data_IF_531152617742
#
_entry.id   IF_531152617742
#
_cell.length_a   1.000
_cell.length_b   1.000
_cell.length_c   1.000
_cell.angle_alpha   90.00
_cell.angle_beta   90.00
_cell.angle_gamma   90.00
#
_symmetry.space_group_name_H-M   'P 1'
#
loop_
_entity.id
_entity.type
_entity.pdbx_description
1 polymer ?
#
# COMPACT_ATOMS: atom_id res chain seq x y z
N UNK A 1 26.97 -2.11 2.66
CA UNK A 1 28.58 -3.21 2.74
C UNK A 1 28.69 -2.46 3.96
N UNK A 2 30.03 -3.20 4.70
CA UNK A 2 30.73 -2.25 6.34
C UNK A 2 29.84 -2.19 7.75
N UNK A 3 28.30 -2.78 7.67
CA UNK A 3 27.71 -2.95 8.61
C UNK A 3 27.67 -3.75 9.18
N UNK A 4 28.98 -5.14 9.67
CA UNK A 4 28.51 -5.81 9.97
C UNK A 4 28.43 -5.88 11.27
N UNK A 5 28.62 -7.21 12.01
CA UNK A 5 27.66 -7.87 13.70
C UNK A 5 28.93 -6.73 14.51
N UNK A 6 30.10 -6.75 14.05
CA UNK A 6 31.21 -6.05 15.32
C UNK A 6 31.19 -4.79 14.88
N UNK A 7 30.60 -3.83 14.01
CA UNK A 7 30.18 -2.68 13.63
C UNK A 7 29.11 -2.53 14.41
N UNK A 8 28.06 -3.24 14.40
CA UNK A 8 26.66 -3.00 14.97
C UNK A 8 26.72 -3.27 16.21
N UNK A 9 27.00 -3.87 17.05
CA UNK A 9 27.62 -4.01 18.36
C UNK A 9 28.08 -3.08 18.78
N UNK A 10 29.86 -2.36 18.18
CA UNK A 10 30.34 -1.12 18.70
C UNK A 10 29.36 0.16 18.61
N UNK A 11 28.50 0.57 17.43
CA UNK A 11 27.49 1.87 17.31
C UNK A 11 26.41 1.30 18.48
N UNK A 12 25.91 0.20 18.55
CA UNK A 12 24.64 0.12 20.05
C UNK A 12 25.95 0.36 21.21
N UNK A 13 27.14 -0.33 21.25
CA UNK A 13 27.77 0.21 22.73
C UNK A 13 27.86 1.90 23.15
N UNK A 14 27.53 2.53 21.54
CA UNK A 14 27.88 4.08 21.69
C UNK A 14 26.68 4.66 21.75
N UNK A 15 25.83 3.68 22.23
CA UNK A 15 24.40 4.41 22.46
C UNK A 15 23.14 4.13 20.80
N UNK A 16 24.03 4.28 19.84
CA UNK A 16 23.07 4.00 18.79
C UNK A 16 21.71 2.87 19.29
N UNK A 17 20.67 2.34 18.76
CA UNK A 17 20.06 2.25 19.46
C UNK A 17 18.78 2.14 17.95
N UNK A 18 18.51 2.93 16.77
CA UNK A 18 17.39 2.57 15.87
C UNK A 18 18.62 3.14 14.43
N UNK A 19 17.62 2.47 13.45
CA UNK A 19 18.60 2.15 12.46
C UNK A 19 18.52 4.26 11.98
N UNK A 20 17.41 4.47 12.18
CA UNK A 20 17.60 6.19 11.89
C UNK A 20 18.78 7.06 12.68
N UNK A 21 19.11 6.49 13.82
CA UNK A 21 20.64 7.19 14.42
C UNK A 21 21.24 6.99 13.56
N UNK A 22 21.97 6.02 13.06
CA UNK A 22 22.71 5.50 12.25
C UNK A 22 23.04 6.24 10.70
N UNK A 23 21.83 6.45 9.99
CA UNK A 23 21.93 7.69 9.15
C UNK A 23 21.62 9.05 9.60
N UNK A 24 22.24 9.59 10.77
CA UNK A 24 22.56 10.85 11.24
C UNK A 24 23.86 11.27 11.65
N UNK A 25 24.56 10.18 11.45
CA UNK A 25 25.88 10.19 11.83
C UNK A 25 26.82 10.61 10.93
N UNK A 26 27.88 11.23 11.20
CA UNK A 26 28.50 11.91 10.35
C UNK A 26 30.43 11.16 11.10
N UNK A 27 31.34 11.81 9.89
CA UNK A 27 32.61 10.97 10.19
C UNK A 27 32.65 11.06 11.74
N UNK A 28 32.80 12.38 12.23
CA UNK A 28 33.78 12.86 13.23
C UNK A 28 32.75 12.02 14.58
N UNK A 29 31.91 11.47 14.52
CA UNK A 29 31.25 11.31 15.22
C UNK A 29 31.37 9.56 15.58
N UNK A 30 31.70 8.89 14.31
CA UNK A 30 31.60 7.43 14.28
C UNK A 30 33.29 7.67 14.77
N UNK A 31 34.07 7.94 14.67
CA UNK A 31 35.52 8.43 14.74
C UNK A 31 35.70 8.46 16.32
N UNK A 32 34.74 9.59 17.23
CA UNK A 32 34.88 9.92 18.45
C UNK A 32 34.14 8.28 19.33
N UNK A 33 33.57 7.11 18.83
CA UNK A 33 32.94 6.13 19.07
C UNK A 33 34.28 5.49 18.57
N UNK A 34 35.53 5.54 18.61
CA UNK A 34 36.72 4.98 18.35
C UNK A 34 36.66 3.89 17.50
N UNK A 35 36.68 4.42 15.97
CA UNK A 35 36.35 3.41 14.93
C UNK A 35 37.90 4.63 13.97
N UNK A 36 38.68 4.17 13.18
CA UNK A 36 39.46 4.48 12.53
C UNK A 36 39.11 5.14 11.14
N UNK A 37 40.26 6.32 11.34
CA UNK A 37 39.47 6.96 9.76
C UNK A 37 38.85 6.60 8.64
N UNK A 38 39.72 5.72 8.05
CA UNK A 38 39.80 4.69 6.75
C UNK A 38 37.89 4.21 6.97
N UNK A 39 37.56 3.54 8.34
CA UNK A 39 36.64 3.24 8.46
C UNK A 39 35.49 3.99 8.77
N UNK A 40 35.58 4.77 9.16
CA UNK A 40 34.64 5.84 9.53
C UNK A 40 34.17 6.60 8.05
N UNK A 41 35.08 7.04 7.33
CA UNK A 41 34.82 7.17 5.62
C UNK A 41 33.87 6.46 5.07
N UNK A 42 34.43 5.09 4.73
CA UNK A 42 33.93 3.99 4.27
C UNK A 42 32.38 3.77 4.78
N UNK A 43 32.17 4.00 6.33
CA UNK A 43 30.77 3.82 6.86
C UNK A 43 29.70 4.89 6.25
N UNK A 44 30.38 5.83 6.01
CA UNK A 44 29.54 7.19 5.72
C UNK A 44 29.45 6.97 4.19
N UNK A 45 30.06 6.42 3.36
CA UNK A 45 30.29 6.38 1.63
C UNK A 45 28.93 5.38 1.70
N UNK A 46 28.90 4.01 2.36
CA UNK A 46 28.06 3.31 2.43
C UNK A 46 26.43 3.52 3.17
N UNK A 47 26.34 4.33 3.84
CA UNK A 47 25.25 4.90 4.09
C UNK A 47 24.48 6.31 3.25
N UNK A 48 25.53 6.59 2.35
CA UNK A 48 25.09 7.80 1.10
C UNK A 48 24.76 7.10 0.15
N UNK A 49 25.48 6.04 -0.21
CA UNK A 49 25.03 5.28 -1.03
C UNK A 49 24.04 4.29 -1.27
N UNK A 50 23.30 3.76 0.01
CA UNK A 50 21.91 2.84 0.60
C UNK A 50 21.10 3.74 0.02
N UNK A 51 21.08 5.51 0.16
CA UNK A 51 20.35 6.35 0.20
C UNK A 51 20.02 6.91 -0.97
N UNK A 52 21.07 6.54 -2.13
CA UNK A 52 21.09 7.17 -3.78
C UNK A 52 20.60 5.62 -4.88
N UNK A 53 20.46 4.75 -4.04
CA UNK A 53 20.20 3.16 -4.27
C UNK A 53 18.97 3.16 -4.30
N UNK A 54 18.38 3.12 -5.52
CA UNK A 54 16.66 2.51 -5.27
C UNK A 54 16.40 1.16 -5.19
N UNK A 55 15.44 1.23 -3.93
CA UNK A 55 15.39 0.10 -2.98
C UNK A 55 13.75 -0.60 -2.80
N UNK A 56 13.51 -1.22 -3.48
CA UNK A 56 12.15 -1.62 -3.20
C UNK A 56 11.63 -1.74 -1.90
N UNK A 57 10.33 -0.89 -1.93
CA UNK A 57 9.81 -0.57 -0.40
C UNK A 57 9.25 -2.09 0.72
N UNK A 58 9.12 -3.02 -0.33
CA UNK A 58 8.46 -4.24 1.10
C UNK A 58 9.82 -4.44 1.52
N UNK A 59 11.22 -4.63 0.48
CA UNK A 59 12.49 -5.06 1.40
C UNK A 59 12.87 -3.41 2.46
N UNK A 60 12.78 -2.12 2.69
CA UNK A 60 12.78 -1.10 3.06
C UNK A 60 12.07 -1.69 4.70
N UNK A 61 10.98 -1.70 3.86
CA UNK A 61 9.63 -2.07 5.42
C UNK A 61 9.95 -3.25 6.58
N UNK A 62 10.58 -4.96 5.41
CA UNK A 62 10.86 -5.54 6.46
C UNK A 62 12.34 -5.23 7.04
N UNK A 63 12.60 -4.31 6.30
CA UNK A 63 14.60 -3.96 7.64
C UNK A 63 14.07 -3.48 8.79
N UNK A 64 12.90 -3.06 8.92
CA UNK A 64 12.49 -2.75 10.44
C UNK A 64 11.98 -3.49 11.78
N UNK A 65 12.56 -4.91 11.18
CA UNK A 65 11.87 -6.13 12.16
C UNK A 65 10.82 -6.20 12.31
N UNK A 66 9.34 -5.83 11.92
CA UNK A 66 8.39 -5.57 12.60
C UNK A 66 8.14 -7.24 12.65
N UNK A 67 7.44 -7.92 13.82
CA UNK A 67 7.21 -9.06 14.00
C UNK A 67 6.16 -9.53 13.14
N UNK A 68 5.82 -10.83 12.79
CA UNK A 68 5.16 -11.36 12.01
C UNK A 68 5.37 -10.91 10.47
N UNK A 69 5.97 -9.84 9.82
CA UNK A 69 6.10 -9.08 9.11
C UNK A 69 7.28 -8.77 8.32
N UNK A 70 7.61 -10.08 8.26
CA UNK A 70 8.87 -11.14 7.43
C UNK A 70 8.52 -10.77 5.70
N UNK A 71 10.06 -10.46 4.79
CA UNK A 71 9.94 -10.01 3.53
C UNK A 71 8.33 -10.22 3.07
N UNK A 72 8.31 -11.67 2.82
CA UNK A 72 6.87 -12.06 1.93
C UNK A 72 5.71 -11.42 2.55
N UNK A 73 5.31 -11.54 3.87
CA UNK A 73 4.63 -10.34 4.64
C UNK A 73 4.45 -9.18 4.31
N UNK A 74 5.83 -8.35 3.67
CA UNK A 74 5.70 -6.87 3.65
C UNK A 74 5.04 -7.03 2.18
N UNK A 75 5.35 -7.60 1.41
CA UNK A 75 5.08 -7.90 -0.22
C UNK A 75 3.42 -8.07 -0.40
N UNK A 76 3.06 -8.82 0.16
CA UNK A 76 1.89 -9.17 0.60
C UNK A 76 0.98 -7.97 1.03
N UNK A 77 1.55 -7.50 1.89
CA UNK A 77 0.77 -6.07 2.38
C UNK A 77 0.43 -5.16 1.44
N UNK A 78 2.10 -4.50 1.19
CA UNK A 78 2.63 -3.72 0.19
C UNK A 78 1.48 -3.73 -1.17
N UNK A 79 1.36 -5.11 -2.04
CA UNK A 79 0.63 -5.37 -2.77
C UNK A 79 -1.39 -4.83 -2.79
N UNK A 80 -1.58 -4.72 -1.47
CA UNK A 80 -2.74 -4.69 -1.25
C UNK A 80 -3.13 -2.87 -0.94
N UNK A 81 -2.02 -2.08 -0.37
CA UNK A 81 -1.77 -1.08 -0.11
C UNK A 81 -0.30 -0.08 0.04
N UNK A 82 -0.45 0.70 -0.33
CA UNK A 82 0.72 1.61 -0.57
C UNK A 82 1.73 1.78 0.99
N UNK A 83 2.59 1.64 0.66
CA UNK A 83 3.63 2.10 1.87
C UNK A 83 3.44 3.35 2.59
N UNK A 84 2.70 4.35 1.94
CA UNK A 84 2.23 5.58 2.73
C UNK A 84 0.96 5.81 3.41
N UNK A 85 0.20 4.17 3.33
CA UNK A 85 -1.18 4.26 3.99
C UNK A 85 -1.03 3.09 4.94
N UNK A 86 -0.02 1.97 4.53
CA UNK A 86 0.09 0.95 5.83
C UNK A 86 -0.27 1.27 7.32
N UNK A 87 0.18 2.82 7.65
CA UNK A 87 0.38 3.51 8.91
C UNK A 87 -1.10 3.74 9.67
N UNK A 88 -1.84 4.04 8.79
CA UNK A 88 -3.34 4.35 8.56
C UNK A 88 -4.14 2.96 8.64
N UNK A 89 -3.84 1.88 8.52
CA UNK A 89 -4.58 0.70 8.80
C UNK A 89 -4.97 0.31 9.90
N UNK A 90 -5.88 -0.63 9.83
CA UNK A 90 -6.86 -1.22 11.07
C UNK A 90 -6.31 -2.21 11.30
N UNK A 91 -6.16 -3.30 12.49
CA UNK A 91 -5.56 -4.99 12.43
C UNK A 91 -6.71 -5.24 11.92
N UNK A 92 -8.56 -4.82 11.58
CA UNK A 92 -9.43 -5.48 10.70
C UNK A 92 -9.39 -5.00 9.10
N UNK A 93 -8.71 -4.07 8.53
CA UNK A 93 -7.96 -3.94 7.23
C UNK A 93 -7.03 -4.64 7.04
N UNK A 94 -5.92 -5.18 7.71
CA UNK A 94 -4.65 -6.28 7.65
C UNK A 94 -5.38 -7.63 7.48
N UNK A 95 -6.38 -7.94 8.61
CA UNK A 95 -6.68 -9.11 8.29
C UNK A 95 -7.74 -9.10 7.29
N UNK A 96 -8.27 -8.20 6.61
CA UNK A 96 -9.18 -8.75 5.06
C UNK A 96 -8.09 -8.95 4.10
N UNK A 97 -7.00 -9.26 4.27
CA UNK A 97 -6.11 -9.30 3.42
C UNK A 97 -5.57 -11.39 3.37
N UNK A 98 -6.01 -11.41 2.48
CA UNK A 98 -5.11 -13.29 2.33
C UNK A 98 -4.01 -13.47 2.85
N UNK A 99 -3.83 -14.36 3.63
CA UNK A 99 -2.54 -15.01 4.47
C UNK A 99 -2.79 -14.23 5.80
N UNK A 100 -3.31 -13.12 6.16
CA UNK A 100 -3.11 -12.73 7.50
C UNK A 100 -4.29 -12.90 8.23
N UNK A 101 -4.43 -14.11 9.38
CA UNK A 101 -5.21 -14.04 10.45
C UNK A 101 -5.05 -13.08 11.23
N UNK A 102 -6.28 -13.08 12.48
CA UNK A 102 -6.57 -11.82 13.30
C UNK A 102 -5.49 -11.98 14.35
N UNK A 103 -4.77 -13.07 14.71
CA UNK A 103 -3.72 -12.55 15.99
C UNK A 103 -2.45 -11.64 15.28
N UNK A 104 -2.38 -12.41 14.18
CA UNK A 104 -1.07 -12.07 13.16
C UNK A 104 -1.33 -10.61 12.85
N UNK A 105 -2.24 -9.65 12.04
CA UNK A 105 -3.07 -8.40 11.87
C UNK A 105 -2.69 -8.11 13.11
N UNK A 106 -3.01 -8.03 14.20
CA UNK A 106 -3.18 -7.21 15.67
C UNK A 106 -1.85 -7.09 15.89
N UNK A 107 -0.46 -8.04 15.73
CA UNK A 107 0.87 -7.69 15.72
C UNK A 107 1.27 -6.90 14.85
N UNK A 108 0.70 -6.99 13.13
CA UNK A 108 2.03 -6.28 12.22
C UNK A 108 0.79 -4.73 12.87
N UNK A 109 -0.52 -4.37 13.22
CA UNK A 109 -0.99 -3.45 13.57
C UNK A 109 -0.34 -2.50 14.93
N UNK A 110 -0.33 -3.42 15.88
CA UNK A 110 1.25 -2.56 16.91
C UNK A 110 2.95 -2.48 16.48
N UNK A 111 2.71 -3.45 15.82
CA UNK A 111 4.29 -2.90 14.87
C UNK A 111 4.48 -2.31 13.89
N UNK A 112 3.59 -1.89 13.24
CA UNK A 112 3.68 -0.30 12.41
C UNK A 112 3.64 0.49 13.09
N UNK A 113 2.77 0.69 14.17
CA UNK A 113 2.35 1.80 14.97
C UNK A 113 3.86 2.32 16.10
N UNK A 114 4.70 1.06 15.66
CA UNK A 114 5.90 1.21 16.73
C UNK A 114 7.28 1.75 15.69
N UNK A 115 6.69 1.64 14.59
CA UNK A 115 8.06 2.17 13.59
C UNK A 115 7.83 3.47 12.78
N UNK A 116 6.46 3.67 12.94
CA UNK A 116 5.97 5.16 12.11
C UNK A 116 6.96 6.30 12.14
N UNK A 117 7.38 6.76 13.45
CA UNK A 117 8.20 7.99 13.28
C UNK A 117 9.43 7.48 13.20
N UNK A 118 10.17 6.75 13.43
CA UNK A 118 11.49 6.14 12.43
C UNK A 118 11.35 6.31 10.72
N UNK A 119 10.11 5.35 10.30
CA UNK A 119 10.09 5.15 9.28
C UNK A 119 9.71 7.34 8.66
N UNK A 120 9.06 7.84 9.17
CA UNK A 120 9.22 9.10 8.58
C UNK A 120 10.27 10.02 8.69
N UNK A 121 10.86 9.61 9.83
CA UNK A 121 12.71 10.34 10.01
C UNK A 121 13.53 9.30 8.72
N UNK A 122 13.26 8.51 8.37
CA UNK A 122 14.37 8.08 7.43
C UNK A 122 13.45 8.47 6.22
N UNK A 123 12.80 8.71 5.77
CA UNK A 123 11.98 9.31 4.55
C UNK A 123 12.31 10.40 3.80
N UNK A 124 12.24 11.41 5.14
CA UNK A 124 13.18 12.90 4.98
C UNK A 124 14.52 12.89 4.89
N UNK A 125 15.16 11.53 4.99
CA UNK A 125 16.26 11.39 4.93
C UNK A 125 16.85 11.27 3.39
N UNK A 126 15.81 11.06 2.26
CA UNK A 126 15.45 10.95 0.92
C UNK A 126 15.88 9.44 0.17
N UNK A 127 15.38 8.71 1.01
CA UNK A 127 15.34 7.58 0.26
C UNK A 127 14.40 7.32 -0.86
N UNK A 128 14.67 6.72 -1.65
CA UNK A 128 14.08 6.81 -2.66
C UNK A 128 13.28 4.93 -3.27
N UNK A 129 12.24 4.74 -2.70
CA UNK A 129 11.45 3.20 -2.82
C UNK A 129 11.10 2.88 -4.17
N UNK A 130 11.38 2.34 -4.78
CA UNK A 130 10.67 1.28 -5.86
C UNK A 130 9.11 0.97 -5.19
N UNK A 131 7.92 1.50 -5.50
CA UNK A 131 6.74 1.03 -5.11
C UNK A 131 6.30 -0.21 -5.46
N UNK A 132 6.20 -1.66 -5.01
CA UNK A 132 5.65 -2.55 -5.09
C UNK A 132 3.80 -2.27 -5.98
N UNK A 133 4.04 -2.89 -7.15
CA UNK A 133 2.42 -2.56 -7.82
C UNK A 133 1.54 -3.05 -7.04
N UNK A 134 0.17 -2.58 -6.87
CA UNK A 134 -0.48 -3.08 -6.42
C UNK A 134 -1.72 -4.08 -6.87
N UNK A 135 -2.14 -5.05 -6.38
CA UNK A 135 -2.86 -5.99 -6.99
C UNK A 135 -3.86 -5.86 -8.50
N UNK A 136 -4.66 -4.34 -7.69
CA UNK A 136 -5.42 -3.78 -8.26
C UNK A 136 -4.29 -3.10 -9.96
N UNK A 137 -3.30 -2.62 -9.66
CA UNK A 137 -2.70 -1.59 -10.72
C UNK A 137 -2.55 -2.47 -11.92
N UNK A 138 -1.90 -4.22 -11.64
CA UNK A 138 -1.78 -4.86 -12.73
C UNK A 138 -3.50 -5.23 -13.09
N UNK A 139 -4.16 -4.92 -12.93
CA UNK A 139 -5.67 -4.99 -14.41
C UNK A 139 -6.12 -3.81 -14.40
N UNK A 140 -5.18 -2.41 -13.82
CA UNK A 140 -5.68 -1.21 -14.59
C UNK A 140 -5.73 -0.39 -15.69
N UNK A 141 -4.69 -1.74 -16.65
CA UNK A 141 -4.02 -1.09 -18.39
C UNK A 141 -5.08 -0.38 -18.77
N UNK A 142 -6.78 -0.88 -18.98
CA UNK A 142 -7.72 -0.50 -20.14
C UNK A 142 -9.03 -0.56 -18.93
N UNK A 143 -9.39 -0.27 -17.65
CA UNK A 143 -10.62 -0.44 -16.85
C UNK A 143 -11.41 1.58 -17.50
N UNK A 144 -12.38 1.10 -18.26
CA UNK A 144 -12.65 2.31 -18.64
C UNK A 144 -13.70 2.88 -17.11
N UNK A 145 -13.66 2.26 -16.22
CA UNK A 145 -14.54 2.84 -15.27
C UNK A 145 -14.08 2.88 -14.04
N UNK A 146 -12.80 2.52 -13.96
CA UNK A 146 -11.70 3.11 -13.37
C UNK A 146 -11.74 4.12 -12.39
N UNK A 147 -11.87 4.56 -11.37
CA UNK A 147 -12.74 5.95 -10.56
C UNK A 147 -13.38 6.70 -10.62
N UNK A 148 -14.35 5.28 -11.47
CA UNK A 148 -16.54 5.74 -11.60
C UNK A 148 -17.18 4.93 -10.29
N UNK A 149 -18.42 5.72 -10.10
CA UNK A 149 -19.21 5.71 -9.24
C UNK A 149 -19.99 4.77 -10.34
N UNK A 150 -20.92 3.69 -9.83
CA UNK A 150 -21.70 2.92 -10.79
C UNK A 150 -22.50 2.20 -9.49
N UNK A 151 -24.01 2.03 -10.19
CA UNK A 151 -25.22 1.81 -9.51
C UNK A 151 -25.85 0.33 -10.34
N UNK A 152 -25.91 -0.56 -9.69
CA UNK A 152 -26.48 -1.86 -10.20
C UNK A 152 -27.82 -1.87 -9.90
N UNK A 153 -29.18 -2.24 -10.75
CA UNK A 153 -30.27 -2.20 -10.74
C UNK A 153 -30.84 -3.01 -11.67
N UNK A 154 -31.95 -3.47 -11.07
CA UNK A 154 -33.00 -5.22 -11.85
C UNK A 154 -31.90 -6.25 -11.52
N UNK A 155 -32.61 -7.31 -11.98
CA UNK A 155 -31.96 -8.80 -11.75
C UNK A 155 -30.90 -8.90 -13.14
N UNK A 156 -29.88 -8.99 -12.50
CA UNK A 156 -28.36 -9.67 -12.76
C UNK A 156 -28.26 -11.03 -13.49
N UNK A 157 -27.76 -11.24 -14.27
CA UNK A 157 -26.89 -12.62 -15.12
C UNK A 157 -26.62 -13.08 -14.03
N UNK A 158 -25.62 -12.79 -13.14
CA UNK A 158 -24.24 -12.95 -12.22
C UNK A 158 -25.15 -12.48 -10.83
N UNK A 159 -24.44 -12.77 -9.49
CA UNK A 159 -25.20 -12.51 -8.20
C UNK A 159 -24.13 -11.55 -8.20
N UNK A 160 -25.31 -10.08 -7.68
CA UNK A 160 -24.98 -8.87 -7.23
C UNK A 160 -24.16 -8.52 -6.55
N UNK A 161 -23.80 -9.64 -5.38
CA UNK A 161 -22.57 -9.46 -4.27
C UNK A 161 -21.33 -9.76 -5.12
N UNK A 162 -20.98 -10.54 -6.16
CA UNK A 162 -20.02 -10.87 -6.88
C UNK A 162 -19.46 -10.29 -7.54
N UNK A 163 -20.31 -9.30 -8.61
CA UNK A 163 -20.29 -8.13 -9.35
C UNK A 163 -20.02 -6.94 -8.90
N UNK A 164 -20.46 -6.35 -7.20
CA UNK A 164 -19.85 -5.50 -6.53
C UNK A 164 -18.89 -6.00 -5.82
N UNK A 165 -18.30 -6.90 -5.62
CA UNK A 165 -16.94 -7.25 -5.11
C UNK A 165 -16.07 -7.21 -6.08
N UNK A 166 -16.31 -7.67 -7.19
CA UNK A 166 -15.31 -6.96 -8.47
C UNK A 166 -15.03 -5.95 -9.04
N UNK A 167 -16.34 -5.12 -8.50
CA UNK A 167 -16.15 -3.99 -9.47
C UNK A 167 -15.19 -3.07 -8.18
N UNK A 168 -15.48 -3.55 -6.91
CA UNK A 168 -14.54 -2.66 -5.77
C UNK A 168 -12.89 -2.83 -6.05
N UNK A 169 -12.79 -4.66 -6.50
CA UNK A 169 -11.07 -5.28 -6.74
C UNK A 169 -10.55 -4.22 -7.94
N UNK A 170 -11.45 -4.14 -8.86
CA UNK A 170 -10.83 -2.94 -9.99
C UNK A 170 -11.09 -1.46 -9.62
N UNK A 171 -11.27 -0.85 -8.19
CA UNK A 171 -10.57 0.43 -8.36
C UNK A 171 -12.46 1.49 -8.44
N UNK A 172 -13.61 0.40 -8.93
CA UNK A 172 -14.56 0.93 -8.62
C UNK A 172 -16.20 1.27 -7.52
N UNK A 173 -16.28 2.55 -7.86
CA UNK A 173 -16.87 2.28 -6.31
C UNK A 173 -18.68 2.35 -6.61
N UNK A 174 -19.03 1.08 -5.83
CA UNK A 174 -20.26 1.17 -6.24
C UNK A 174 -21.07 1.73 -4.99
N UNK A 175 -22.28 2.17 -5.63
CA UNK A 175 -23.49 2.95 -4.56
C UNK A 175 -24.93 2.19 -4.67
N UNK A 176 -25.52 2.25 -4.23
CA UNK A 176 -27.12 1.70 -3.49
C UNK A 176 -27.98 2.10 -4.48
N UNK A 177 -27.90 3.76 -4.70
CA UNK A 177 -28.73 4.83 -5.14
C UNK A 177 -27.80 5.46 -6.21
N UNK A 178 -28.94 5.75 -7.18
CA UNK A 178 -28.33 6.90 -8.33
C UNK A 178 -28.63 8.31 -7.70
N UNK A 179 -27.08 9.13 -7.71
CA UNK A 179 -27.53 10.54 -7.43
C UNK A 179 -26.47 11.18 -8.54
N UNK A 180 -26.32 12.88 -8.48
CA UNK A 180 -25.60 13.78 -9.17
C UNK A 180 -23.83 13.18 -9.49
N UNK A 181 -23.79 12.19 -8.11
CA UNK A 181 -22.18 11.85 -8.21
C UNK A 181 -22.02 10.68 -8.72
N UNK A 182 -23.00 9.55 -9.33
CA UNK A 182 -23.54 8.68 -10.41
C UNK A 182 -22.52 8.63 -11.45
N UNK A 183 -21.80 7.73 -12.04
CA UNK A 183 -21.08 7.79 -13.57
C UNK A 183 -21.83 6.91 -14.44
N UNK A 184 -21.86 5.50 -13.83
CA UNK A 184 -23.05 4.87 -14.40
C UNK A 184 -24.32 3.97 -13.74
N UNK A 185 -25.00 3.93 -14.54
CA UNK A 185 -26.57 2.57 -13.68
C UNK A 185 -26.14 1.92 -15.00
N UNK A 186 -25.94 1.11 -14.08
CA UNK A 186 -25.92 -0.58 -14.61
C UNK A 186 -26.90 -1.09 -14.67
N UNK A 187 -27.90 -2.12 -15.53
CA UNK A 187 -29.26 -2.28 -15.58
C UNK A 187 -29.11 -3.96 -16.36
N UNK A 188 -29.75 -4.27 -15.66
CA UNK A 188 -30.04 -6.06 -15.33
C UNK A 188 -31.57 -5.96 -16.18
N UNK A 189 -32.50 -7.54 -15.88
CA UNK A 189 -33.67 -7.02 -16.06
C UNK A 189 -34.85 -6.97 -15.50
N UNK A 190 -35.73 -6.47 -15.60
CA UNK A 190 -36.90 -6.04 -14.82
C UNK A 190 -36.73 -4.71 -14.22
N UNK A 191 -35.58 -3.72 -14.77
CA UNK A 191 -35.30 -2.53 -13.80
C UNK A 191 -36.49 -1.60 -13.59
N UNK A 192 -37.01 -1.33 -12.36
CA UNK A 192 -37.38 -0.48 -11.73
C UNK A 192 -37.19 0.74 -11.92
N UNK A 193 -38.53 1.70 -12.55
CA UNK A 193 -38.61 3.07 -13.14
C UNK A 193 -37.72 3.79 -12.33
N UNK A 194 -38.39 4.21 -11.05
CA UNK A 194 -37.46 5.41 -9.87
C UNK A 194 -36.17 5.28 -10.97
N UNK A 195 -35.21 4.28 -10.71
CA UNK A 195 -33.25 4.45 -10.70
C UNK A 195 -33.26 5.20 -12.33
N UNK A 196 -34.39 4.11 -13.62
CA UNK A 196 -34.30 5.03 -14.80
C UNK A 196 -34.59 6.12 -14.67
N UNK A 197 -35.67 7.06 -13.93
CA UNK A 197 -35.78 8.17 -14.13
C UNK A 197 -34.81 9.25 -13.41
N UNK A 198 -34.32 8.70 -12.23
CA UNK A 198 -32.99 9.19 -11.84
C UNK A 198 -31.52 9.70 -12.28
N UNK A 199 -31.76 8.16 -13.04
CA UNK A 199 -30.26 8.55 -14.12
C UNK A 199 -30.50 9.46 -15.18
N UNK A 200 -31.63 8.96 -15.49
CA UNK A 200 -32.14 10.13 -16.49
C UNK A 200 -31.93 12.13 -16.33
N UNK A 201 -32.58 12.40 -14.93
CA UNK A 201 -32.45 13.52 -14.08
C UNK A 201 -31.31 14.21 -14.23
N UNK A 202 -30.05 13.00 -14.00
CA UNK A 202 -28.62 13.67 -13.66
C UNK A 202 -28.42 13.48 -15.13
N UNK A 203 -28.42 12.96 -16.14
CA UNK A 203 -27.57 12.67 -17.32
C UNK A 203 -26.83 11.30 -16.66
N UNK A 204 -27.04 10.53 -16.65
CA UNK A 204 -26.17 9.33 -15.99
C UNK A 204 -26.07 8.55 -17.17
N UNK A 205 -24.88 8.03 -17.56
CA UNK A 205 -25.12 6.98 -18.98
C UNK A 205 -25.08 5.66 -17.81
N UNK A 206 -26.42 4.95 -19.22
CA UNK A 206 -26.86 3.93 -18.67
C UNK A 206 -26.72 2.70 -19.63
N UNK A 207 -25.86 1.57 -19.06
CA UNK A 207 -25.62 0.37 -19.79
C UNK A 207 -26.49 -0.74 -19.32
N UNK A 208 -25.82 -2.08 -20.36
CA UNK A 208 -26.75 -2.97 -19.69
C UNK A 208 -25.86 -4.09 -18.84
N UNK A 209 -25.62 -5.06 -17.98
CA UNK A 209 -24.97 -5.45 -17.24
C UNK A 209 -23.98 -6.52 -18.63
N UNK A 210 -24.26 -7.15 -20.02
CA UNK A 210 -23.45 -7.41 -20.31
C UNK A 210 -22.45 -6.53 -21.57
N UNK A 211 -23.25 -4.92 -21.68
CA UNK A 211 -22.14 -4.24 -21.90
C UNK A 211 -21.16 -3.86 -21.20
N UNK A 212 -21.42 -3.62 -19.80
CA UNK A 212 -20.39 -3.46 -18.79
C UNK A 212 -19.50 -4.81 -18.58
N UNK A 213 -19.87 -5.77 -18.81
CA UNK A 213 -18.72 -6.95 -18.48
C UNK A 213 -17.72 -6.87 -19.98
N UNK A 214 -18.81 -6.72 -20.92
CA UNK A 214 -17.74 -6.45 -22.17
C UNK A 214 -16.57 -5.54 -21.74
N UNK A 215 -16.76 -3.82 -21.40
CA UNK A 215 -16.13 -3.26 -21.49
C UNK A 215 -15.02 -3.32 -20.13
N UNK A 216 -15.37 -4.28 -19.38
CA UNK A 216 -14.61 -4.49 -18.48
C UNK A 216 -13.21 -5.55 -18.90
N UNK A 217 -13.44 -6.33 -19.93
CA UNK A 217 -12.59 -7.60 -20.52
C UNK A 217 -11.88 -6.85 -21.62
N UNK A 218 -12.37 -5.48 -22.29
CA UNK A 218 -11.75 -5.07 -23.26
C UNK A 218 -9.87 -4.47 -23.05
#
# INVERSE_FOLDING_TARGET
>A
DGFGQATIKKLYENGIRQVSDIYLLEIDHIMAMGFGEKTSKNLIEQLNRSRQESIEDWRFLAAFGVQRLGMGNCENLLKNYSIGEIFELTAEDISSIDGFAELTADQIFEGLASIKEQYQVLMKGGFELEKTPLKNDENLSDNPFQNKKIVFTGAMSHSRSDLEKQAKMLGISVAKSVSSKTDFLIIGENVGQSKMNDAKKHSIEIMTESEYLKKLNT
#
